data_IF_178110518320
#
_entry.id   IF_178110518320
#
_cell.length_a   1.000
_cell.length_b   1.000
_cell.length_c   1.000
_cell.angle_alpha   90.00
_cell.angle_beta   90.00
_cell.angle_gamma   90.00
#
_symmetry.space_group_name_H-M   'P 1'
#
loop_
_entity.id
_entity.type
_entity.pdbx_description
1 polymer ?
#
# COMPACT_ATOMS: atom_id res chain seq x y z
N UNK A 1 -10.42 4.79 3.57
CA UNK A 1 -9.50 3.98 3.19
C UNK A 1 -8.30 3.68 4.05
N UNK A 2 -7.21 3.00 4.14
CA UNK A 2 -6.40 2.86 4.54
C UNK A 2 -4.95 2.68 4.04
N UNK A 3 -3.91 3.29 3.64
CA UNK A 3 -2.72 2.31 3.28
C UNK A 3 -1.48 3.05 4.17
N UNK A 4 -1.33 1.72 4.50
CA UNK A 4 0.45 1.63 5.34
C UNK A 4 1.30 1.03 3.92
N UNK A 5 2.46 2.02 4.45
CA UNK A 5 3.22 1.96 3.63
C UNK A 5 4.78 1.76 4.08
N UNK A 6 5.53 0.53 4.20
CA UNK A 6 6.56 0.73 3.93
C UNK A 6 8.07 0.82 3.05
N UNK A 7 8.78 1.71 3.18
CA UNK A 7 10.01 1.68 2.03
C UNK A 7 11.01 0.13 2.28
N UNK A 8 11.13 -0.09 1.17
CA UNK A 8 11.59 -1.66 1.15
C UNK A 8 12.93 -1.38 0.19
N UNK A 9 14.26 -2.14 0.49
CA UNK A 9 15.17 -2.90 -0.56
C UNK A 9 14.59 -3.61 -1.47
N UNK A 10 13.71 -4.76 -1.24
CA UNK A 10 12.91 -5.60 -2.19
C UNK A 10 11.78 -6.12 -1.13
N UNK A 11 10.56 -6.94 -2.05
CA UNK A 11 9.40 -7.12 -1.45
C UNK A 11 8.78 -8.22 -2.41
N UNK A 12 8.06 -9.04 -2.18
CA UNK A 12 7.61 -10.33 -2.94
C UNK A 12 6.32 -10.46 -2.47
N UNK A 13 5.61 -10.79 -3.34
CA UNK A 13 4.20 -11.77 -2.76
C UNK A 13 4.12 -12.93 -3.89
N UNK A 14 3.87 -14.01 -3.12
CA UNK A 14 3.30 -15.71 -3.51
C UNK A 14 2.45 -15.93 -2.78
N UNK A 15 1.55 -16.59 -3.88
CA UNK A 15 0.56 -17.53 -3.96
C UNK A 15 0.68 -18.74 -4.49
N UNK A 16 -0.18 -19.80 -3.68
CA UNK A 16 0.47 -21.59 -3.67
C UNK A 16 1.99 -21.63 -4.40
N UNK A 17 2.66 -21.18 -3.95
CA UNK A 17 4.37 -21.25 -3.70
C UNK A 17 4.95 -20.77 -5.08
N UNK A 18 3.93 -19.70 -6.04
CA UNK A 18 4.51 -19.10 -6.79
C UNK A 18 4.15 -17.47 -6.80
N UNK A 19 5.74 -16.68 -7.17
CA UNK A 19 6.02 -15.26 -6.73
C UNK A 19 4.81 -14.64 -8.46
N UNK A 20 3.85 -13.80 -7.51
CA UNK A 20 3.01 -13.34 -8.08
C UNK A 20 3.56 -11.86 -8.11
N UNK A 21 4.18 -11.19 -7.78
CA UNK A 21 4.71 -9.97 -7.98
C UNK A 21 6.30 -10.02 -6.72
N UNK A 22 6.67 -9.22 -7.83
CA UNK A 22 8.54 -8.67 -6.66
C UNK A 22 8.49 -7.50 -7.21
N UNK A 23 9.50 -6.78 -6.64
CA UNK A 23 10.14 -5.37 -6.77
C UNK A 23 11.10 -5.49 -5.92
N UNK A 24 11.84 -4.83 -6.54
CA UNK A 24 13.68 -4.05 -5.47
C UNK A 24 13.29 -2.51 -4.71
N UNK A 25 14.06 -1.62 -4.94
CA UNK A 25 13.80 -0.92 -4.32
C UNK A 25 12.17 0.39 -4.30
N UNK A 26 11.82 0.74 -3.51
CA UNK A 26 10.13 1.51 -3.35
C UNK A 26 9.32 1.51 -2.11
N UNK A 27 8.48 0.89 -2.83
CA UNK A 27 7.41 0.72 -1.35
C UNK A 27 6.51 -0.33 -1.52
N UNK A 28 6.29 -1.06 -0.70
CA UNK A 28 5.52 -2.09 -0.08
C UNK A 28 4.13 -1.35 -0.01
N UNK A 29 2.93 -1.60 0.00
CA UNK A 29 1.67 -0.79 0.29
C UNK A 29 0.62 -2.01 0.58
N UNK A 30 0.05 -2.03 1.95
CA UNK A 30 -0.87 -2.40 2.26
C UNK A 30 -2.19 -1.43 2.45
N UNK A 31 -3.08 -2.28 1.37
CA UNK A 31 -4.19 -1.04 0.93
C UNK A 31 -5.42 -1.68 1.72
N UNK A 32 -6.41 -1.13 2.97
CA UNK A 32 -7.62 -1.55 3.42
C UNK A 32 -8.50 -0.66 2.87
N UNK A 33 -10.22 -0.84 2.30
CA UNK A 33 -11.05 -0.45 1.99
C UNK A 33 -12.30 -0.42 2.98
N UNK A 34 -13.02 0.98 3.26
CA UNK A 34 -14.13 0.52 3.80
C UNK A 34 -15.18 1.09 2.91
N UNK A 35 -16.57 0.91 3.30
CA UNK A 35 -18.00 1.17 2.93
C UNK A 35 -17.88 2.38 2.40
N UNK A 36 -17.04 3.22 2.69
CA UNK A 36 -17.94 4.71 2.06
C UNK A 36 -16.69 5.20 1.56
N UNK A 37 -16.06 4.39 1.32
CA UNK A 37 -14.31 4.78 0.30
C UNK A 37 -14.88 5.11 -1.10
N UNK A 38 -14.53 6.36 -1.78
CA UNK A 38 -14.54 6.86 -3.24
C UNK A 38 -13.26 6.99 -3.99
N UNK A 39 -13.37 6.85 -4.99
CA UNK A 39 -12.71 7.56 -6.40
C UNK A 39 -11.46 8.64 -5.82
N UNK A 40 -12.23 9.48 -5.58
CA UNK A 40 -11.75 10.88 -5.45
C UNK A 40 -10.40 10.71 -3.49
N UNK A 41 -11.14 9.88 -2.71
CA UNK A 41 -10.63 9.61 -1.65
C UNK A 41 -8.97 8.38 -2.26
N UNK A 42 -9.39 7.81 -3.16
CA UNK A 42 -8.36 6.59 -3.79
C UNK A 42 -7.29 7.61 -4.88
N UNK A 43 -8.00 8.88 -5.11
CA UNK A 43 -6.82 9.93 -5.94
C UNK A 43 -6.07 11.03 -5.02
N UNK A 44 -6.86 11.29 -3.89
CA UNK A 44 -5.98 11.63 -2.82
C UNK A 44 -4.93 10.92 -2.40
N UNK A 45 -5.04 9.52 -1.92
CA UNK A 45 -4.15 8.98 -1.29
C UNK A 45 -3.14 8.43 -2.10
N UNK A 46 -3.15 7.77 -4.02
CA UNK A 46 -2.33 7.71 -4.80
C UNK A 46 -1.23 8.94 -4.75
N UNK A 47 -2.31 10.01 -4.90
CA UNK A 47 -1.16 11.41 -5.49
C UNK A 47 0.15 11.56 -4.19
N UNK A 48 -1.02 11.29 -2.58
CA UNK A 48 0.13 11.27 -1.83
C UNK A 48 1.31 10.69 -1.50
N UNK A 49 0.85 8.83 -2.17
CA UNK A 49 1.67 7.61 -2.03
C UNK A 49 3.03 8.07 -2.76
N UNK A 50 2.59 8.63 -4.20
CA UNK A 50 3.56 9.16 -5.09
C UNK A 50 4.93 9.90 -4.89
N UNK A 51 3.83 11.35 -4.36
CA UNK A 51 4.28 12.11 -3.94
C UNK A 51 5.21 12.77 -2.52
N UNK A 52 5.26 11.33 -1.96
CA UNK A 52 5.99 11.01 -0.05
C UNK A 52 7.57 11.37 -0.51
N UNK A 53 7.97 12.38 0.31
CA UNK A 53 9.84 12.79 0.05
C UNK A 53 10.57 11.77 1.34
N UNK A 54 10.83 10.31 1.28
CA UNK A 54 11.25 9.96 1.98
C UNK A 54 12.47 8.90 1.62
N UNK A 55 12.99 9.32 0.55
CA UNK A 55 14.01 8.98 0.16
C UNK A 55 15.45 10.00 0.22
N UNK A 56 16.04 9.22 0.75
CA UNK A 56 17.41 10.03 0.88
C UNK A 56 18.19 10.79 -0.39
N UNK A 57 18.46 11.85 -0.48
CA UNK A 57 18.80 13.01 -1.41
C UNK A 57 20.57 12.78 -1.17
N UNK A 58 20.62 13.28 -2.31
CA UNK A 58 22.94 13.23 -2.14
C UNK A 58 23.57 13.80 -0.72
N UNK A 59 22.42 14.57 -0.09
CA UNK A 59 23.12 15.32 1.15
C UNK A 59 22.64 14.30 2.63
N UNK A 60 22.00 12.98 1.97
CA UNK A 60 21.55 12.16 3.35
C UNK A 60 20.22 12.78 4.08
N UNK A 61 19.37 13.36 3.29
CA UNK A 61 18.38 14.14 3.68
C UNK A 61 17.17 13.09 2.68
N UNK A 62 16.18 13.03 4.23
CA UNK A 62 14.70 12.41 3.17
C UNK A 62 14.21 13.81 2.74
N UNK A 63 14.40 14.21 1.04
CA UNK A 63 13.70 14.33 0.24
C UNK A 63 13.06 14.11 -0.75
N UNK A 64 13.60 12.74 -1.49
CA UNK A 64 13.07 12.44 -3.20
C UNK A 64 11.66 11.22 -2.67
N UNK A 65 10.83 11.51 -3.64
CA UNK A 65 10.11 10.49 -3.94
C UNK A 65 10.12 9.70 -4.64
N UNK A 66 9.56 9.13 -4.45
CA UNK A 66 9.06 7.56 -5.42
C UNK A 66 9.42 7.84 -7.06
N UNK A 67 9.43 8.81 -7.37
CA UNK A 67 9.31 9.19 -8.96
C UNK A 67 10.75 9.12 -8.80
N UNK A 68 11.53 10.70 -7.98
CA UNK A 68 12.57 10.97 -8.04
C UNK A 68 13.83 9.86 -8.42
N UNK A 69 13.28 8.54 -7.42
CA UNK A 69 14.17 7.62 -7.50
C UNK A 69 14.05 6.51 -8.26
N UNK A 70 12.83 6.60 -8.94
CA UNK A 70 12.86 5.68 -9.97
C UNK A 70 12.39 4.29 -9.50
N UNK A 71 11.52 4.39 -8.33
CA UNK A 71 11.14 3.19 -7.64
C UNK A 71 10.03 2.58 -7.67
N UNK A 72 9.84 1.46 -7.48
CA UNK A 72 8.48 0.26 -7.57
C UNK A 72 7.56 0.17 -6.63
N UNK A 73 6.45 -0.11 -7.02
CA UNK A 73 5.60 -0.24 -6.01
C UNK A 73 4.76 -1.34 -6.25
N UNK A 74 4.77 -2.25 -4.65
CA UNK A 74 3.93 -3.38 -4.63
C UNK A 74 2.34 -3.48 -3.66
N UNK A 75 1.60 -3.34 -4.77
CA UNK A 75 0.20 -3.05 -3.86
C UNK A 75 -0.76 -4.31 -3.49
N UNK A 76 -0.73 -4.67 -2.02
CA UNK A 76 -1.57 -5.97 -1.32
C UNK A 76 -2.69 -5.09 -0.89
N UNK A 77 -4.05 -6.23 -1.45
CA UNK A 77 -4.87 -5.48 -0.79
C UNK A 77 -5.13 -6.23 0.70
N UNK A 78 -5.06 -5.61 1.67
CA UNK A 78 -5.72 -6.56 3.14
C UNK A 78 -6.86 -5.76 3.78
N UNK A 79 -7.93 -6.46 3.73
CA UNK A 79 -9.19 -5.71 4.20
C UNK A 79 -9.08 -5.95 6.21
N UNK A 80 -8.17 -6.89 6.67
CA UNK A 80 -7.84 -6.65 8.19
C UNK A 80 -7.12 -5.61 8.68
N UNK A 81 -7.34 -4.15 7.97
CA UNK A 81 -6.48 -3.01 8.14
C UNK A 81 -7.56 -2.46 9.09
N UNK A 82 -8.82 -3.06 8.78
CA UNK A 82 -10.43 -2.69 9.68
C UNK A 82 -10.85 -3.81 10.23
N UNK A 83 -9.80 -4.24 11.10
CA UNK A 83 -10.37 -5.30 12.45
C UNK A 83 -10.80 -4.78 13.14
N UNK A 84 -11.58 -4.83 13.75
CA UNK A 84 -12.19 -4.37 15.27
C UNK A 84 -11.66 -5.04 16.56
N UNK A 85 -10.79 -5.31 17.26
CA UNK A 85 -10.54 -5.65 18.57
C UNK A 85 -10.93 -5.16 19.47
N UNK A 86 -12.26 -3.80 19.73
CA UNK A 86 -12.14 -3.03 21.09
C UNK A 86 -13.24 -4.32 21.89
N UNK A 87 -13.87 -5.12 21.49
CA UNK A 87 -14.28 -6.17 21.73
C UNK A 87 -14.74 -7.51 21.79
N UNK A 88 -13.16 -7.58 23.06
CA UNK A 88 -12.57 -9.15 23.08
C UNK A 88 -11.06 -9.50 22.16
N UNK A 89 -11.09 -10.91 22.47
CA UNK A 89 -10.02 -11.11 21.75
C UNK A 89 -10.50 -11.73 20.41
N UNK A 90 -11.46 -11.71 19.76
CA UNK A 90 -11.58 -11.98 18.60
C UNK A 90 -12.36 -10.82 17.67
N UNK A 91 -11.09 -10.74 16.27
CA UNK A 91 -11.44 -9.45 15.51
C UNK A 91 -12.55 -9.25 14.67
N UNK A 92 -13.51 -8.44 14.73
CA UNK A 92 -14.57 -8.24 13.43
C UNK A 92 -13.89 -7.18 12.42
N UNK A 93 -14.74 -7.60 11.20
CA UNK A 93 -14.19 -7.03 10.01
C UNK A 93 -15.51 -6.59 9.27
N UNK A 94 -16.62 -6.01 10.31
CA UNK A 94 -17.56 -5.72 9.96
C UNK A 94 -17.42 -3.59 9.44
N UNK A 95 -16.58 -2.96 9.76
CA UNK A 95 -15.45 -2.00 8.88
C UNK A 95 -15.31 -2.13 7.25
N UNK A 96 -14.43 -3.29 6.95
CA UNK A 96 -14.10 -3.42 5.90
C UNK A 96 -15.52 -3.70 4.96
N UNK A 97 -15.20 -2.96 3.64
CA UNK A 97 -15.77 -3.14 2.41
C UNK A 97 -16.11 -4.41 2.31
N UNK A 98 -16.94 -4.85 1.25
CA UNK A 98 -17.43 -6.16 0.76
C UNK A 98 -16.43 -6.16 -0.73
N UNK A 99 -16.41 -7.64 -0.49
CA UNK A 99 -14.82 -8.05 -1.56
C UNK A 99 -15.05 -7.36 -2.90
N UNK A 100 -16.57 -7.23 -3.47
CA UNK A 100 -16.74 -7.08 -5.18
C UNK A 100 -16.53 -5.62 -4.99
N UNK A 101 -16.84 -4.71 -4.18
CA UNK A 101 -16.67 -3.16 -4.13
C UNK A 101 -15.04 -2.87 -3.90
N UNK A 102 -14.50 -3.77 -2.83
CA UNK A 102 -13.10 -3.34 -2.52
C UNK A 102 -12.04 -3.71 -3.43
N UNK A 103 -12.54 -5.09 -4.51
CA UNK A 103 -11.51 -4.66 -5.56
C UNK A 103 -11.55 -4.56 -6.59
N UNK A 104 -12.67 -3.42 -6.89
CA UNK A 104 -13.22 -2.44 -7.78
C UNK A 104 -12.44 -1.24 -7.65
N UNK A 105 -12.05 -1.15 -6.65
CA UNK A 105 -11.45 0.52 -5.82
C UNK A 105 -9.97 0.00 -5.94
N UNK A 106 -9.49 -0.89 -5.06
CA UNK A 106 -8.27 -1.91 -5.81
C UNK A 106 -7.96 -1.69 -7.07
N UNK A 107 -8.30 -2.36 -7.47
CA UNK A 107 -8.20 -2.31 -9.33
C UNK A 107 -7.80 -0.87 -10.02
N UNK A 108 -9.15 0.04 -9.31
CA UNK A 108 -8.93 1.93 -9.95
C UNK A 108 -7.26 2.24 -9.19
N UNK A 109 -7.21 2.14 -7.61
CA UNK A 109 -5.97 2.08 -7.57
C UNK A 109 -4.30 1.79 -8.35
N UNK A 110 -4.27 0.92 -8.63
CA UNK A 110 -3.46 0.04 -9.05
C UNK A 110 -3.69 0.68 -11.17
N UNK A 111 -4.48 0.87 -11.30
CA UNK A 111 -4.45 1.79 -12.80
C UNK A 111 -4.07 3.29 -12.94
N UNK A 112 -4.54 3.52 -11.26
CA UNK A 112 -3.80 5.46 -11.22
C UNK A 112 -2.37 5.08 -11.10
N UNK A 113 -1.79 3.93 -10.15
CA UNK A 113 -0.79 4.30 -9.82
C UNK A 113 0.14 3.86 -11.21
N UNK A 114 -0.40 3.04 -11.86
CA UNK A 114 0.22 2.56 -13.46
C UNK A 114 0.71 3.90 -14.21
N UNK A 115 0.16 5.00 -14.08
CA UNK A 115 -0.33 6.30 -14.74
C UNK A 115 1.15 6.73 -14.63
N UNK A 116 1.67 6.77 -13.71
CA UNK A 116 2.70 7.44 -12.98
C UNK A 116 4.19 6.97 -12.42
N UNK A 117 3.70 5.35 -12.36
CA UNK A 117 5.07 4.30 -11.90
C UNK A 117 5.18 3.36 -12.97
N UNK A 118 6.37 3.58 -13.62
CA UNK A 118 6.53 2.52 -14.41
C UNK A 118 6.74 0.78 -13.75
N UNK A 119 6.79 0.61 -12.59
CA UNK A 119 7.02 -0.63 -12.27
C UNK A 119 6.02 -0.89 -10.77
N UNK A 120 4.76 -1.18 -11.97
CA UNK A 120 3.41 -1.36 -10.27
C UNK A 120 3.22 -2.92 -10.27
N UNK A 121 3.71 -3.56 -9.13
CA UNK A 121 3.23 -5.09 -8.78
C UNK A 121 2.22 -5.36 -8.20
N UNK A 122 1.56 -6.51 -7.96
CA UNK A 122 0.84 -6.88 -7.06
C UNK A 122 0.50 -7.95 -7.16
N UNK A 123 -0.36 -8.72 -5.54
CA UNK A 123 -0.63 -9.37 -5.13
C UNK A 123 -2.07 -9.67 -6.24
N UNK A 124 -2.96 -11.30 -5.59
CA UNK A 124 -4.29 -11.08 -6.12
C UNK A 124 -4.88 -11.68 -4.89
N UNK A 125 -6.12 -10.42 -5.59
CA UNK A 125 -7.39 -10.55 -4.28
C UNK A 125 -8.18 -11.66 -4.06
N UNK A 126 -8.34 -11.15 -2.20
CA UNK A 126 -8.69 -12.75 -2.01
C UNK A 126 -7.94 -13.91 -1.81
N UNK A 127 -6.68 -13.73 -2.53
CA UNK A 127 -5.90 -15.10 -2.34
C UNK A 127 -5.32 -15.09 -0.66
N UNK A 128 -4.83 -16.35 -0.47
CA UNK A 128 -4.03 -16.31 0.55
C UNK A 128 -2.13 -16.18 -0.03
N UNK A 129 -1.74 -15.05 0.15
CA UNK A 129 -0.62 -14.35 -0.09
C UNK A 129 0.48 -14.52 1.23
N UNK A 130 1.35 -14.81 0.50
CA UNK A 130 2.67 -14.81 1.55
C UNK A 130 3.10 -13.57 1.23
N UNK A 131 3.84 -12.29 1.82
CA UNK A 131 4.47 -11.20 1.70
C UNK A 131 5.91 -11.22 2.20
N UNK A 132 6.65 -11.44 1.40
CA UNK A 132 7.96 -10.97 2.12
C UNK A 132 8.64 -9.64 1.92
N UNK A 133 9.45 -9.22 2.65
CA UNK A 133 10.09 -7.83 2.37
C UNK A 133 11.11 -7.97 3.17
N UNK A 134 12.38 -6.56 2.63
CA UNK A 134 13.61 -5.94 2.97
C UNK A 134 13.26 -4.52 3.21
N UNK A 135 13.06 -4.30 4.57
CA UNK A 135 12.73 -2.56 5.11
C UNK A 135 14.16 -2.28 4.93
N UNK A 136 13.97 -0.98 4.52
CA UNK A 136 15.09 -0.21 3.74
C UNK A 136 14.72 1.01 5.46
N UNK A 137 15.63 1.05 6.04
CA UNK A 137 15.70 1.81 7.84
C UNK A 137 15.58 3.17 7.14
N UNK A 138 14.59 4.05 7.80
CA UNK A 138 14.33 4.90 8.14
C UNK A 138 12.74 5.60 8.09
N UNK A 139 12.29 5.20 9.52
CA UNK A 139 10.97 5.24 9.46
C UNK A 139 10.58 7.02 10.08
N UNK A 140 9.53 7.33 9.02
CA UNK A 140 8.49 8.48 9.49
C UNK A 140 7.28 8.31 9.12
N UNK A 141 6.30 8.41 10.54
CA UNK A 141 5.13 8.83 10.43
C UNK A 141 4.14 9.53 9.70
N UNK A 142 3.34 9.02 9.02
CA UNK A 142 2.34 10.30 8.45
C UNK A 142 1.06 9.54 8.87
N UNK A 143 0.48 10.83 9.06
CA UNK A 143 -1.25 10.34 9.09
C UNK A 143 -2.04 11.86 7.96
N UNK A 144 -2.73 11.31 7.33
CA UNK A 144 -3.02 12.40 6.49
C UNK A 144 -4.94 11.91 6.28
N UNK A 145 -5.54 13.04 6.56
CA UNK A 145 -6.61 13.74 5.95
C UNK A 145 -8.30 12.60 5.82
N UNK A 146 -9.03 12.38 4.70
CA UNK A 146 -10.03 11.61 4.82
C UNK A 146 -9.70 10.08 4.46
N UNK A 147 -8.51 9.83 4.31
CA UNK A 147 -8.15 8.15 4.12
C UNK A 147 -6.97 8.84 5.53
N UNK A 148 -6.45 7.04 6.03
CA UNK A 148 -5.37 6.39 6.91
C UNK A 148 -4.57 6.60 5.41
N UNK A 149 -3.37 7.39 5.93
CA UNK A 149 -1.81 7.22 5.51
C UNK A 149 -0.87 7.20 6.11
N UNK A 150 -0.52 5.45 6.78
CA UNK A 150 0.81 5.24 7.44
C UNK A 150 2.08 5.30 6.47
N UNK A 151 3.00 6.13 7.11
CA UNK A 151 4.46 5.50 6.67
C UNK A 151 5.23 4.63 8.03
N UNK A 152 5.50 3.57 7.84
CA UNK A 152 6.63 2.37 9.02
C UNK A 152 7.67 2.41 8.24
#
# INVERSE_FOLDING_TARGET
MKFIVQRVNKSQVEVEEKIVGKIDRGFMVLIGITHNDTKEIADFLVRKLINLRVFEDENGKMNLSLKDVQGSLLLISQFTLYADCTSGNRPSFTNAAKPEFANELYEYIIEECKKQISNVQTGIFGADMQVSLVNDEGAAEGVAGKGRFTYV
#
